data_IF_185989853699
#
_entry.id   IF_185989853699
#
_cell.length_a   1.000
_cell.length_b   1.000
_cell.length_c   1.000
_cell.angle_alpha   90.00
_cell.angle_beta   90.00
_cell.angle_gamma   90.00
#
_symmetry.space_group_name_H-M   'P 1'
#
loop_
_entity.id
_entity.type
_entity.pdbx_description
1 polymer ?
#
# COMPACT_ATOMS: atom_id res chain seq x y z
N UNK A 1 4.60 -0.95 24.83
CA UNK A 1 5.11 -0.15 25.30
C UNK A 1 4.18 1.51 24.69
N UNK A 2 3.32 2.16 25.68
CA UNK A 2 3.04 3.40 25.05
C UNK A 2 3.70 4.32 24.75
N UNK A 3 3.60 5.03 23.77
CA UNK A 3 4.07 6.25 22.90
C UNK A 3 3.91 7.49 23.77
N UNK A 4 4.59 7.93 24.08
CA UNK A 4 4.19 8.91 25.84
C UNK A 4 3.32 9.76 24.20
N UNK A 5 2.22 10.41 24.97
CA UNK A 5 1.32 11.39 24.42
C UNK A 5 1.89 12.50 24.20
N UNK A 6 2.11 12.96 22.42
CA UNK A 6 3.24 14.16 22.54
C UNK A 6 2.15 15.15 22.49
N UNK A 7 1.73 16.34 23.09
CA UNK A 7 1.63 17.51 23.10
C UNK A 7 0.93 18.00 21.76
N UNK A 8 0.04 18.58 21.96
CA UNK A 8 -0.55 18.74 20.44
C UNK A 8 0.30 20.07 19.82
N UNK A 9 0.75 21.45 20.61
CA UNK A 9 2.17 22.04 20.22
C UNK A 9 3.05 21.48 19.29
N UNK A 10 3.26 20.29 19.66
CA UNK A 10 4.70 20.06 19.27
C UNK A 10 4.37 19.57 17.56
N UNK A 11 3.35 19.24 17.15
CA UNK A 11 2.69 19.48 15.72
C UNK A 11 2.22 20.36 14.93
N UNK A 12 2.77 21.98 15.46
CA UNK A 12 3.14 23.24 14.88
C UNK A 12 4.42 23.48 15.08
N UNK A 13 5.17 22.53 15.30
CA UNK A 13 6.95 22.78 15.15
C UNK A 13 7.56 22.51 13.62
N UNK A 14 7.88 23.38 12.79
CA UNK A 14 8.24 22.94 11.28
C UNK A 14 9.16 21.70 11.15
N UNK A 15 8.63 20.71 10.76
CA UNK A 15 9.18 19.71 10.30
C UNK A 15 9.51 18.54 11.43
N UNK A 16 8.13 18.50 12.52
CA UNK A 16 7.86 17.43 13.19
C UNK A 16 6.53 16.91 13.09
N UNK A 17 6.14 16.96 11.86
CA UNK A 17 4.96 15.95 11.45
C UNK A 17 5.33 14.70 11.61
N UNK A 18 4.82 14.53 12.55
CA UNK A 18 5.39 12.17 12.77
C UNK A 18 4.42 11.78 11.48
N UNK A 19 5.21 11.27 10.57
CA UNK A 19 4.41 9.96 9.80
C UNK A 19 3.19 9.49 10.18
N UNK A 20 2.17 9.34 9.71
CA UNK A 20 1.09 8.76 10.32
C UNK A 20 0.95 7.17 9.73
N UNK A 21 1.16 6.76 11.47
CA UNK A 21 1.55 5.53 11.84
C UNK A 21 0.00 4.46 11.76
N UNK A 22 0.11 3.52 11.35
CA UNK A 22 -0.89 2.73 11.81
C UNK A 22 -1.65 2.72 12.92
N UNK A 23 -0.51 2.62 14.26
CA UNK A 23 -1.28 2.54 15.26
C UNK A 23 -1.71 4.18 15.26
N UNK A 24 -1.16 4.92 15.17
CA UNK A 24 -1.63 6.50 15.50
C UNK A 24 -3.16 6.60 14.81
N UNK A 25 -3.50 5.97 13.68
CA UNK A 25 -4.52 5.63 13.27
C UNK A 25 -5.69 5.14 14.04
N UNK A 26 -4.87 3.96 14.05
CA UNK A 26 -5.90 2.81 15.43
C UNK A 26 -6.65 3.50 16.69
N UNK A 27 -5.38 4.43 17.29
CA UNK A 27 -5.96 5.11 18.48
C UNK A 27 -6.47 6.28 18.23
N UNK A 28 -6.72 6.84 16.98
CA UNK A 28 -7.70 7.99 16.67
C UNK A 28 -8.91 7.04 17.00
N UNK A 29 -9.17 6.17 15.70
CA UNK A 29 -10.04 5.31 15.76
C UNK A 29 -10.81 5.20 17.20
N UNK A 30 -9.41 4.66 17.70
CA UNK A 30 -10.40 4.00 19.26
C UNK A 30 -10.71 5.35 19.96
N UNK A 31 -10.45 6.54 19.93
CA UNK A 31 -10.57 7.92 20.47
C UNK A 31 -12.20 8.02 20.16
N UNK A 32 -12.55 8.06 18.68
CA UNK A 32 -13.71 8.33 18.35
C UNK A 32 -14.74 7.71 18.39
N UNK A 33 -14.69 6.22 18.79
CA UNK A 33 -16.01 5.08 18.61
C UNK A 33 -16.82 5.41 19.62
N UNK A 34 -16.28 5.90 21.41
CA UNK A 34 -17.53 5.96 21.56
C UNK A 34 -17.90 7.62 22.16
N UNK A 35 -17.70 8.05 20.77
CA UNK A 35 -17.99 9.76 21.16
C UNK A 35 -19.19 9.91 20.43
N UNK A 36 -20.29 10.31 20.88
CA UNK A 36 -21.96 10.43 20.43
C UNK A 36 -21.94 11.65 19.37
N UNK A 37 -20.73 12.48 19.12
CA UNK A 37 -21.13 13.72 18.38
C UNK A 37 -20.21 13.56 17.38
N UNK A 38 -19.47 12.48 17.56
CA UNK A 38 -18.96 12.40 16.02
C UNK A 38 -19.46 11.12 15.23
N UNK A 39 -19.83 11.51 13.69
CA UNK A 39 -20.58 10.69 13.03
C UNK A 39 -19.55 9.50 12.04
N UNK A 40 -18.34 9.70 12.21
CA UNK A 40 -16.95 8.83 11.08
C UNK A 40 -15.72 9.53 11.24
N UNK A 41 -15.09 8.66 10.24
CA UNK A 41 -13.91 9.79 9.86
C UNK A 41 -13.68 9.50 8.27
N UNK A 42 -12.99 10.75 7.51
CA UNK A 42 -12.38 10.96 5.99
C UNK A 42 -11.03 10.80 6.19
N UNK A 43 -11.32 9.98 5.52
CA UNK A 43 -9.33 9.86 4.91
C UNK A 43 -8.95 10.42 3.61
N UNK A 44 -8.28 11.11 3.91
CA UNK A 44 -7.54 12.22 2.40
C UNK A 44 -6.65 11.41 2.05
N UNK A 45 -6.84 11.05 0.64
CA UNK A 45 -5.83 10.28 -0.70
C UNK A 45 -5.59 10.91 -1.60
N UNK A 46 -4.38 11.17 -0.74
CA UNK A 46 -3.17 12.82 -1.63
C UNK A 46 -1.94 12.10 -2.18
N UNK A 47 -2.07 11.04 -2.96
CA UNK A 47 -0.93 10.14 -3.12
C UNK A 47 0.23 9.29 -2.30
N UNK A 48 -1.14 8.58 -1.59
CA UNK A 48 -0.21 7.98 -0.16
C UNK A 48 0.76 6.78 -0.27
N UNK A 49 1.60 7.00 -0.14
CA UNK A 49 3.38 5.95 -0.12
C UNK A 49 2.62 4.73 0.18
N UNK A 50 1.42 3.62 -0.18
CA UNK A 50 1.35 2.78 0.85
C UNK A 50 1.70 1.19 -0.10
N UNK A 51 2.90 0.65 0.71
CA UNK A 51 2.80 -0.81 -0.09
C UNK A 51 1.58 -1.22 -0.05
N UNK A 52 1.27 -2.48 -0.48
CA UNK A 52 -0.23 -3.32 -0.61
C UNK A 52 -0.43 -4.04 0.48
N UNK A 53 0.81 -4.90 1.75
CA UNK A 53 0.66 -4.82 3.12
C UNK A 53 0.06 -3.83 3.62
N UNK A 54 0.33 -2.71 4.02
CA UNK A 54 -0.54 -1.80 4.40
C UNK A 54 -1.98 -0.91 4.35
N UNK A 55 -1.58 -1.51 2.97
CA UNK A 55 -3.46 -1.15 2.32
C UNK A 55 -4.28 -2.67 3.06
N UNK A 56 -4.34 -3.51 3.05
CA UNK A 56 -4.62 -4.19 3.68
C UNK A 56 -4.78 -4.02 4.99
N UNK A 57 -3.50 -4.00 5.88
CA UNK A 57 -3.82 -3.51 7.38
C UNK A 57 -4.47 -2.35 7.69
N UNK A 58 -4.88 -1.77 6.99
CA UNK A 58 -5.80 -0.13 7.15
C UNK A 58 -7.45 -0.79 6.66
N UNK A 59 -7.37 -1.68 5.90
CA UNK A 59 -8.73 -1.98 5.28
C UNK A 59 -9.06 -3.38 6.37
N UNK A 60 -7.62 -3.76 7.34
CA UNK A 60 -8.31 -4.82 8.20
C UNK A 60 -8.75 -3.56 9.95
N UNK A 61 -8.05 -2.74 10.00
CA UNK A 61 -8.14 -1.68 10.95
C UNK A 61 -9.42 -1.03 11.26
N UNK A 62 -9.96 -0.71 9.48
CA UNK A 62 -11.30 -0.28 9.32
C UNK A 62 -12.27 -1.26 9.91
N UNK A 63 -12.36 -2.17 8.96
CA UNK A 63 -13.41 -3.70 9.95
C UNK A 63 -13.02 -3.94 11.32
N UNK A 64 -11.99 -3.98 11.81
CA UNK A 64 -12.13 -3.63 13.26
C UNK A 64 -12.46 -2.55 13.93
N UNK A 65 -12.48 -1.44 13.80
CA UNK A 65 -13.10 -0.05 13.58
C UNK A 65 -15.03 0.10 13.73
N UNK A 66 -15.35 -1.07 12.65
CA UNK A 66 -17.05 -1.54 12.48
C UNK A 66 -16.85 -1.92 13.47
N UNK A 67 -16.59 -2.93 14.02
CA UNK A 67 -17.15 -4.15 15.12
C UNK A 67 -16.67 -3.61 16.47
N UNK A 68 -15.91 -2.13 16.65
CA UNK A 68 -15.98 -1.66 18.16
C UNK A 68 -17.60 -1.86 18.86
N UNK A 69 -17.77 -1.69 19.95
CA UNK A 69 -18.98 -1.37 20.27
C UNK A 69 -19.36 0.37 20.50
N UNK A 70 -19.93 0.17 19.51
CA UNK A 70 -19.85 1.92 18.86
C UNK A 70 -21.89 1.80 19.37
N UNK A 71 -21.99 3.41 20.30
CA UNK A 71 -23.71 3.63 20.18
C UNK A 71 -24.03 3.75 19.18
N UNK A 72 -23.28 4.27 17.75
CA UNK A 72 -24.01 4.93 17.18
C UNK A 72 -23.04 4.12 15.44
N UNK A 73 -23.49 3.49 14.45
CA UNK A 73 -22.92 3.23 13.32
C UNK A 73 -21.98 4.17 12.83
N UNK A 74 -20.46 4.60 12.88
CA UNK A 74 -19.63 5.79 12.33
C UNK A 74 -19.24 5.26 11.11
N UNK A 75 -19.16 6.28 9.88
CA UNK A 75 -18.78 6.10 8.34
C UNK A 75 -17.41 6.06 8.22
N UNK A 76 -16.68 5.84 7.47
CA UNK A 76 -15.53 5.67 7.01
C UNK A 76 -15.88 6.12 5.69
N UNK A 77 -15.32 7.54 5.48
CA UNK A 77 -15.54 7.79 3.72
C UNK A 77 -13.62 7.89 3.43
N UNK A 78 -13.66 7.55 2.19
CA UNK A 78 -12.46 7.67 1.68
C UNK A 78 -12.48 9.15 0.66
N UNK A 79 -11.71 10.08 0.59
CA UNK A 79 -11.37 11.42 -0.45
C UNK A 79 -10.37 11.39 -1.33
N UNK A 80 -10.74 10.87 -2.69
CA UNK A 80 -9.38 10.83 -3.37
C UNK A 80 -8.51 11.89 -4.49
N UNK A 81 -7.61 12.27 -3.82
CA UNK A 81 -7.26 13.29 -4.81
C UNK A 81 -6.71 12.84 -5.76
N UNK A 82 -5.48 12.33 -5.53
CA UNK A 82 -4.65 10.77 -6.10
C UNK A 82 -4.55 9.64 -5.67
N UNK A 83 -4.37 9.01 -6.65
CA UNK A 83 -4.14 7.39 -6.20
C UNK A 83 -3.23 6.24 -6.82
N UNK A 84 -2.90 5.48 -6.30
CA UNK A 84 -2.44 4.14 -7.22
C UNK A 84 -3.01 2.89 -6.52
N UNK A 85 -2.82 1.86 -7.07
CA UNK A 85 -3.47 0.72 -6.77
C UNK A 85 -3.72 0.12 -5.14
N UNK A 86 -2.51 0.68 -4.16
CA UNK A 86 -2.72 -0.30 -3.22
C UNK A 86 -3.05 0.92 -2.41
N UNK A 87 -3.05 2.62 -2.61
CA UNK A 87 -4.23 3.73 -2.25
C UNK A 87 -5.46 2.93 -2.22
N UNK A 88 -5.86 2.95 -3.55
CA UNK A 88 -7.45 2.10 -3.88
C UNK A 88 -7.64 0.97 -3.57
N UNK A 89 -7.03 0.17 -3.30
CA UNK A 89 -7.37 -1.02 -2.22
C UNK A 89 -7.71 -0.60 -0.92
N UNK A 90 -6.78 0.43 -0.42
CA UNK A 90 -6.99 0.86 0.59
C UNK A 90 -8.91 1.34 1.22
N UNK A 91 -8.81 2.22 -0.02
CA UNK A 91 -10.20 3.17 -0.53
C UNK A 91 -11.50 2.42 -0.52
N UNK A 92 -11.06 1.55 -1.30
CA UNK A 92 -12.38 -0.02 -1.13
C UNK A 92 -12.74 -0.79 -0.02
N UNK A 93 -11.68 -0.80 1.10
CA UNK A 93 -11.99 -1.02 2.29
C UNK A 93 -13.51 0.22 3.07
N UNK A 94 -13.23 1.43 2.72
CA UNK A 94 -14.11 2.56 3.41
C UNK A 94 -15.49 2.51 2.82
N UNK A 95 -16.81 2.90 2.95
CA UNK A 95 -18.05 2.80 3.49
C UNK A 95 -18.70 3.50 2.23
N UNK A 96 -17.84 4.77 1.62
CA UNK A 96 -18.07 5.46 0.90
C UNK A 96 -16.54 5.82 0.03
N UNK A 97 -16.44 6.19 -1.46
CA UNK A 97 -15.27 6.53 -2.60
C UNK A 97 -16.12 7.29 -2.71
N UNK A 98 -15.51 9.42 -2.34
CA UNK A 98 -15.48 10.15 -2.91
C UNK A 98 -14.60 11.05 -3.97
N UNK A 99 -14.55 11.25 -4.91
CA UNK A 99 -13.87 11.82 -6.13
C UNK A 99 -14.19 12.89 -6.65
N UNK A 100 -13.13 14.13 -6.96
CA UNK A 100 -13.21 15.24 -7.97
C UNK A 100 -12.99 14.51 -9.45
N UNK A 101 -13.56 15.72 -9.96
CA UNK A 101 -13.51 15.36 -11.79
C UNK A 101 -12.09 15.30 -11.93
N UNK A 102 -11.48 16.29 -11.57
CA UNK A 102 -9.74 16.45 -11.17
C UNK A 102 -8.81 15.59 -11.21
N UNK A 103 -8.82 14.52 -10.22
CA UNK A 103 -8.60 13.76 -9.26
C UNK A 103 -7.67 12.39 -9.81
N UNK A 104 -6.63 12.07 -9.56
CA UNK A 104 -5.87 11.27 -10.33
C UNK A 104 -5.66 9.67 -9.78
N UNK A 105 -5.97 9.21 -10.58
CA UNK A 105 -6.31 7.42 -10.45
C UNK A 105 -5.58 6.27 -11.21
N UNK A 106 -4.26 6.11 -10.63
CA UNK A 106 -3.16 5.32 -11.52
C UNK A 106 -3.16 3.80 -11.20
N UNK A 107 -4.35 3.09 -12.15
CA UNK A 107 -4.51 1.45 -11.10
C UNK A 107 -4.21 0.80 -12.85
N UNK A 108 -3.41 0.26 -13.20
CA UNK A 108 -2.83 0.49 -14.90
C UNK A 108 -2.35 -1.20 -14.42
N UNK A 109 -2.23 -2.00 -13.15
CA UNK A 109 -1.67 -3.17 -13.23
C UNK A 109 -0.12 -3.11 -12.48
N UNK A 110 0.43 -4.16 -12.37
CA UNK A 110 1.74 -4.62 -12.00
C UNK A 110 2.75 -4.84 -12.98
N UNK A 111 4.06 -4.07 -12.94
CA UNK A 111 5.61 -4.41 -13.45
C UNK A 111 6.57 -4.68 -12.71
N UNK A 112 7.52 -5.68 -12.97
CA UNK A 112 8.53 -5.12 -12.18
C UNK A 112 9.72 -5.19 -14.00
N UNK A 113 10.78 -4.25 -13.42
CA UNK A 113 12.01 -4.11 -14.05
C UNK A 113 12.93 -4.50 -13.09
N UNK A 114 14.41 -5.39 -13.91
CA UNK A 114 15.60 -5.46 -13.27
C UNK A 114 16.37 -4.59 -14.09
N UNK A 115 16.94 -4.17 -13.60
CA UNK A 115 18.70 -3.14 -14.35
C UNK A 115 19.91 -4.55 -14.09
N UNK A 116 20.29 -4.41 -15.25
CA UNK A 116 21.88 -5.21 -15.47
C UNK A 116 22.80 -4.48 -16.04
N UNK A 117 23.60 -4.26 -14.89
CA UNK A 117 25.34 -3.30 -15.03
C UNK A 117 26.53 -4.49 -15.93
N UNK A 118 25.84 -5.42 -15.88
CA UNK A 118 27.30 -6.48 -16.69
C UNK A 118 28.06 -6.32 -17.71
N UNK A 119 27.22 -5.63 -18.63
CA UNK A 119 28.11 -5.03 -20.04
C UNK A 119 28.72 -3.52 -19.72
N UNK A 120 27.78 -2.53 -18.46
CA UNK A 120 28.66 -1.13 -18.48
C UNK A 120 29.36 -1.43 -17.76
N UNK A 121 29.89 -2.31 -16.47
CA UNK A 121 30.95 -2.22 -16.00
C UNK A 121 31.90 -3.34 -16.59
N UNK A 122 31.88 -4.07 -17.44
CA UNK A 122 32.83 -4.68 -17.99
C UNK A 122 33.67 -3.25 -18.96
N UNK A 123 32.72 -2.90 -19.88
CA UNK A 123 33.67 -1.53 -20.62
C UNK A 123 34.63 -0.57 -19.25
N UNK A 124 34.29 -0.63 -18.46
CA UNK A 124 35.12 -0.58 -17.11
C UNK A 124 36.50 -0.81 -16.47
N UNK A 125 36.72 -2.19 -17.07
CA UNK A 125 37.23 -3.50 -16.65
C UNK A 125 36.48 -4.31 -15.21
N UNK A 126 35.42 -3.51 -14.75
CA UNK A 126 35.33 -4.17 -13.63
C UNK A 126 34.03 -5.62 -13.83
N UNK A 127 34.41 -6.58 -13.22
CA UNK A 127 33.79 -8.05 -13.48
C UNK A 127 33.03 -8.38 -12.11
N UNK A 128 32.21 -9.13 -11.68
CA UNK A 128 31.74 -9.47 -10.32
C UNK A 128 31.92 -11.07 -10.31
N UNK A 129 32.53 -12.10 -9.56
CA UNK A 129 32.35 -13.15 -9.38
C UNK A 129 31.22 -13.54 -8.36
N UNK A 130 30.14 -13.89 -8.94
CA UNK A 130 28.88 -14.02 -8.05
C UNK A 130 28.41 -15.87 -7.55
N UNK A 131 28.79 -16.40 -6.72
CA UNK A 131 28.73 -17.36 -6.05
C UNK A 131 27.04 -17.34 -5.18
N UNK A 132 26.51 -18.23 -6.14
CA UNK A 132 24.80 -18.81 -5.55
C UNK A 132 24.87 -20.65 -5.55
N UNK A 133 23.76 -20.57 -4.62
CA UNK A 133 23.66 -22.32 -4.19
C UNK A 133 22.55 -22.50 -5.18
N UNK A 134 21.44 -21.83 -5.09
CA UNK A 134 20.35 -21.85 -6.17
C UNK A 134 20.38 -21.41 -7.15
N UNK A 135 19.62 -21.59 -8.23
CA UNK A 135 19.16 -20.38 -9.17
C UNK A 135 17.96 -19.46 -9.43
N UNK A 136 17.15 -19.88 -8.13
CA UNK A 136 16.39 -18.62 -7.88
C UNK A 136 17.22 -17.32 -7.28
N UNK A 137 18.41 -17.79 -6.27
CA UNK A 137 19.02 -16.69 -5.78
C UNK A 137 19.45 -15.61 -6.53
N UNK A 138 18.53 -14.96 -7.55
CA UNK A 138 18.87 -13.80 -8.29
C UNK A 138 19.27 -12.46 -8.08
N UNK A 139 19.46 -12.17 -6.96
CA UNK A 139 19.87 -10.84 -6.54
C UNK A 139 21.46 -10.44 -6.63
N UNK A 140 22.21 -11.45 -7.31
CA UNK A 140 23.48 -10.92 -8.02
C UNK A 140 23.42 -11.10 -9.37
N UNK A 141 22.14 -10.94 -9.92
CA UNK A 141 21.98 -11.41 -11.56
C UNK A 141 22.50 -10.18 -11.84
N UNK A 142 21.83 -8.92 -11.60
CA UNK A 142 22.24 -7.33 -11.70
C UNK A 142 23.99 -7.56 -12.27
N UNK A 143 24.28 -8.02 -11.58
CA UNK A 143 25.93 -7.52 -12.01
C UNK A 143 26.66 -8.87 -12.88
N UNK A 144 26.31 -9.98 -13.05
CA UNK A 144 26.92 -10.96 -13.59
C UNK A 144 25.86 -11.24 -14.78
N UNK A 145 24.81 -11.11 -15.40
CA UNK A 145 23.61 -11.26 -16.44
C UNK A 145 23.60 -10.06 -17.17
N UNK A 146 23.45 -10.21 -18.20
CA UNK A 146 23.22 -9.13 -19.25
C UNK A 146 21.50 -8.64 -18.84
N UNK A 147 20.83 -9.97 -18.71
CA UNK A 147 19.44 -9.75 -19.04
C UNK A 147 18.49 -10.74 -17.36
N UNK A 148 17.33 -10.33 -17.56
CA UNK A 148 16.16 -11.61 -16.51
C UNK A 148 16.62 -12.85 -17.20
N UNK A 149 17.25 -13.41 -16.45
CA UNK A 149 17.56 -15.26 -16.22
C UNK A 149 15.90 -15.78 -16.39
N UNK A 150 15.46 -17.33 -16.89
CA UNK A 150 13.89 -17.15 -16.91
C UNK A 150 13.53 -17.54 -15.27
N UNK A 151 14.21 -18.14 -14.45
CA UNK A 151 14.02 -18.57 -13.06
C UNK A 151 13.81 -16.99 -12.22
N UNK A 152 14.46 -15.83 -12.59
CA UNK A 152 14.17 -14.80 -12.03
C UNK A 152 12.57 -14.26 -12.71
N UNK A 153 12.24 -14.47 -14.26
CA UNK A 153 10.88 -13.89 -14.54
C UNK A 153 10.19 -14.73 -14.30
N UNK A 154 10.12 -16.32 -14.16
CA UNK A 154 9.16 -16.35 -13.52
C UNK A 154 8.80 -16.93 -12.21
N UNK A 155 9.52 -16.82 -11.08
CA UNK A 155 9.80 -15.98 -9.62
C UNK A 155 8.83 -14.42 -9.66
N UNK A 156 9.71 -13.89 -10.17
CA UNK A 156 8.59 -12.06 -10.19
C UNK A 156 7.27 -13.03 -10.97
N UNK A 157 7.12 -13.13 -12.16
CA UNK A 157 5.45 -13.64 -12.57
C UNK A 157 4.37 -13.61 -11.44
N UNK A 158 5.63 -15.20 -10.82
CA UNK A 158 4.22 -16.17 -9.86
C UNK A 158 3.71 -14.52 -8.73
N UNK A 159 4.70 -14.04 -8.48
CA UNK A 159 4.60 -12.49 -7.33
C UNK A 159 3.61 -11.87 -7.85
N UNK A 160 3.92 -11.28 -9.05
CA UNK A 160 3.15 -10.73 -9.46
C UNK A 160 1.22 -10.73 -9.54
N UNK A 161 1.10 -12.17 -10.26
CA UNK A 161 0.18 -12.82 -10.08
C UNK A 161 -0.74 -13.28 -8.95
N UNK A 162 -0.20 -13.12 -7.74
CA UNK A 162 -0.31 -13.31 -6.66
C UNK A 162 -0.95 -12.30 -6.27
N UNK A 163 -0.19 -10.76 -5.88
CA UNK A 163 -0.45 -9.76 -5.53
C UNK A 163 -1.73 -9.16 -6.76
N UNK A 164 -1.82 -9.23 -7.67
CA UNK A 164 -2.62 -9.16 -8.89
C UNK A 164 -4.21 -9.73 -8.73
N UNK A 165 -3.93 -10.74 -7.70
CA UNK A 165 -5.35 -11.62 -7.56
C UNK A 165 -5.84 -10.76 -6.21
N UNK A 166 -4.93 -10.69 -5.50
CA UNK A 166 -5.34 -9.72 -4.44
C UNK A 166 -5.81 -8.70 -4.25
N UNK A 167 -5.61 -7.60 -5.44
CA UNK A 167 -5.64 -6.23 -5.35
C UNK A 167 -7.30 -6.62 -5.86
N UNK A 168 -7.19 -7.09 -6.76
CA UNK A 168 -8.91 -7.39 -7.84
C UNK A 168 -9.72 -8.13 -6.54
N UNK A 169 -8.84 -8.95 -5.74
CA UNK A 169 -9.81 -9.54 -4.96
C UNK A 169 -10.52 -8.43 -4.16
N UNK A 170 -9.81 -7.38 -3.09
CA UNK A 170 -9.87 -6.72 -2.39
C UNK A 170 -10.92 -5.86 -2.88
N UNK A 171 -10.79 -5.24 -4.28
CA UNK A 171 -11.48 -4.05 -4.97
C UNK A 171 -12.94 -5.27 -5.28
N UNK A 172 -12.95 -5.62 -5.63
CA UNK A 172 -13.98 -6.70 -5.87
C UNK A 172 -14.98 -6.89 -4.70
N UNK A 173 -14.24 -7.39 -3.41
CA UNK A 173 -15.22 -7.58 -2.19
C UNK A 173 -15.80 -6.01 -1.77
N UNK A 174 -14.85 -4.69 -1.85
CA UNK A 174 -15.17 -3.66 -1.62
C UNK A 174 -15.90 -2.56 -2.17
N UNK A 175 -16.23 -2.97 -3.75
CA UNK A 175 -17.33 -2.34 -4.50
C UNK A 175 -18.43 -3.41 -5.28
N UNK A 176 -18.37 -4.32 -4.53
CA UNK A 176 -19.19 -5.21 -4.69
C UNK A 176 -19.59 -5.44 -6.29
N UNK A 177 -18.25 -5.72 -6.87
CA UNK A 177 -18.06 -6.09 -8.41
C UNK A 177 -17.86 -7.50 -8.64
N UNK A 178 -18.18 -8.04 -9.84
CA UNK A 178 -17.77 -9.40 -10.17
C UNK A 178 -15.89 -9.14 -10.71
N UNK A 179 -14.69 -9.97 -9.96
CA UNK A 179 -13.82 -10.23 -10.33
C UNK A 179 -13.49 -9.50 -11.98
N UNK A 180 -14.58 -10.35 -12.66
CA UNK A 180 -14.41 -10.41 -14.31
C UNK A 180 -14.71 -8.74 -14.58
N UNK A 181 -15.00 -8.15 -13.68
CA UNK A 181 -15.78 -6.42 -13.84
C UNK A 181 -14.16 -5.79 -13.74
N UNK A 182 -13.63 -6.52 -12.62
CA UNK A 182 -12.45 -5.42 -11.95
C UNK A 182 -11.25 -6.02 -13.05
N UNK A 183 -10.73 -6.92 -13.60
CA UNK A 183 -9.75 -7.85 -14.52
C UNK A 183 -11.05 -6.69 -16.18
#
# INVERSE_FOLDING_TARGET
>A
ERIPETPWWRDLLPGNRQPLSLEYLENALTRIADDPDVKGAVFLLRSPALTLAQAQSLAALFTRFRQMNVPQPKQIVAFIEETNAAGYVAACAADRIYMTPLSEWNIVGLRVGGLYLKDALKRIGVAFDVVRVSPWKTAGDMFHDATMSDESRAQFNWLLDSLFADIVSAISQGRKLSKQTVC
#
